data_IF_020334006611
#
_entry.id   IF_020334006611
#
_cell.length_a   1.000
_cell.length_b   1.000
_cell.length_c   1.000
_cell.angle_alpha   90.00
_cell.angle_beta   90.00
_cell.angle_gamma   90.00
#
_symmetry.space_group_name_H-M   'P 1'
#
loop_
_entity.id
_entity.type
_entity.pdbx_description
1 polymer ?
#
# COMPACT_ATOMS: atom_id res chain seq x y z
N UNK A 1 4.79 27.31 6.86
CA UNK A 1 4.33 26.02 7.73
C UNK A 1 3.72 25.01 7.22
N UNK A 2 2.65 24.65 6.35
CA UNK A 2 2.06 24.19 5.79
C UNK A 2 2.91 22.58 4.94
N UNK A 3 3.74 22.74 4.25
CA UNK A 3 4.15 21.70 3.29
C UNK A 3 5.21 21.14 4.58
N UNK A 4 5.79 21.20 5.25
CA UNK A 4 6.87 20.53 6.11
C UNK A 4 5.61 19.14 6.88
N UNK A 5 4.64 19.72 7.50
CA UNK A 5 3.14 18.99 7.68
C UNK A 5 2.98 17.62 7.19
N UNK A 6 2.50 18.61 5.41
CA UNK A 6 2.17 17.38 4.69
C UNK A 6 3.04 16.65 4.34
N UNK A 7 4.30 16.63 3.86
CA UNK A 7 5.31 15.75 4.00
C UNK A 7 5.65 14.58 5.02
N UNK A 8 5.34 15.09 6.43
CA UNK A 8 5.19 14.28 7.47
C UNK A 8 4.36 13.10 7.42
N UNK A 9 3.21 13.62 7.16
CA UNK A 9 1.80 12.99 6.77
C UNK A 9 2.33 11.99 5.31
N UNK A 10 3.08 12.00 4.44
CA UNK A 10 3.13 11.49 3.41
C UNK A 10 4.18 9.94 4.17
N UNK A 11 5.17 10.57 4.57
CA UNK A 11 6.64 9.61 5.35
C UNK A 11 5.73 8.62 6.25
N UNK A 12 4.48 9.08 6.81
CA UNK A 12 3.52 8.62 8.19
C UNK A 12 2.77 7.37 7.15
N UNK A 13 2.32 8.11 5.97
CA UNK A 13 1.95 6.84 5.02
C UNK A 13 3.00 5.69 4.48
N UNK A 14 3.70 6.10 3.94
CA UNK A 14 5.24 4.99 3.57
C UNK A 14 5.29 4.40 4.40
N UNK A 15 5.53 4.83 5.39
CA UNK A 15 6.02 4.23 6.69
C UNK A 15 5.00 2.80 7.03
N UNK A 16 4.03 3.13 7.22
CA UNK A 16 3.01 2.35 7.65
C UNK A 16 2.49 1.34 6.25
N UNK A 17 2.70 1.36 5.31
CA UNK A 17 3.02 0.25 4.10
C UNK A 17 3.80 -0.30 3.67
N UNK A 18 4.87 0.08 4.17
CA UNK A 18 6.10 -0.41 4.22
C UNK A 18 5.78 -1.61 5.28
N UNK A 19 5.72 -1.41 7.14
CA UNK A 19 5.38 -1.92 8.06
C UNK A 19 4.37 -3.25 7.78
N UNK A 20 3.16 -2.76 6.89
CA UNK A 20 2.19 -3.52 6.63
C UNK A 20 2.82 -4.81 5.04
N UNK A 21 3.88 -4.56 4.73
CA UNK A 21 3.83 -5.38 3.62
C UNK A 21 5.16 -6.33 4.78
N UNK A 22 5.97 -6.00 5.78
CA UNK A 22 7.15 -6.91 6.39
C UNK A 22 6.62 -7.37 7.76
N UNK A 23 5.44 -6.92 8.11
CA UNK A 23 4.40 -7.55 9.21
C UNK A 23 3.89 -8.86 8.95
N UNK A 24 3.49 -8.82 7.85
CA UNK A 24 3.17 -9.98 7.10
C UNK A 24 3.50 -11.20 7.45
N UNK A 25 5.00 -11.24 7.02
CA UNK A 25 6.07 -12.76 7.36
C UNK A 25 5.82 -13.32 8.57
N UNK A 26 5.65 -12.02 9.53
CA UNK A 26 5.22 -12.84 11.40
C UNK A 26 4.41 -13.61 11.16
N UNK A 27 3.33 -13.29 10.98
CA UNK A 27 1.84 -13.76 10.73
C UNK A 27 1.37 -15.10 10.26
N UNK A 28 2.24 -15.27 9.06
CA UNK A 28 1.93 -15.96 8.40
C UNK A 28 1.58 -17.79 9.03
N UNK A 29 2.36 -17.99 9.94
CA UNK A 29 2.24 -19.37 10.43
C UNK A 29 0.82 -19.46 11.09
N UNK A 30 0.33 -18.26 12.05
CA UNK A 30 -1.04 -17.57 12.14
C UNK A 30 -2.17 -18.23 11.56
N UNK A 31 -1.97 -16.99 10.28
CA UNK A 31 -2.92 -17.03 9.43
C UNK A 31 -3.31 -18.43 8.75
N UNK A 32 -2.04 -19.68 8.41
CA UNK A 32 -1.97 -21.10 7.93
C UNK A 32 -2.84 -21.57 8.83
N UNK A 33 -3.02 -21.33 10.29
CA UNK A 33 -3.36 -22.32 11.20
C UNK A 33 -5.14 -21.30 11.33
N UNK A 34 -5.38 -20.54 11.18
CA UNK A 34 -6.56 -19.47 11.09
C UNK A 34 -7.89 -20.09 10.03
N UNK A 35 -6.91 -20.50 8.40
CA UNK A 35 -7.39 -20.63 7.41
C UNK A 35 -7.20 -21.81 7.29
N UNK A 36 -6.99 -22.62 7.68
CA UNK A 36 -6.67 -24.59 7.61
C UNK A 36 -5.87 -24.78 6.46
N UNK A 37 -4.69 -23.83 5.75
CA UNK A 37 -3.92 -24.04 4.84
C UNK A 37 -2.29 -23.96 5.34
N UNK A 38 -1.71 -24.49 4.57
CA UNK A 38 -0.39 -23.86 4.40
C UNK A 38 0.55 -22.96 4.32
N UNK A 39 1.80 -22.47 5.18
CA UNK A 39 2.45 -20.98 5.43
C UNK A 39 2.56 -21.28 3.92
N UNK A 40 3.31 -21.62 3.01
CA UNK A 40 3.84 -21.88 1.50
C UNK A 40 2.32 -21.01 1.32
N UNK A 41 1.23 -21.35 1.12
CA UNK A 41 0.09 -21.08 0.68
C UNK A 41 -0.66 -19.88 1.16
N UNK A 42 -0.73 -19.34 2.05
CA UNK A 42 -0.68 -18.09 3.40
C UNK A 42 0.34 -17.16 2.60
N UNK A 43 1.51 -17.79 2.50
CA UNK A 43 3.06 -16.85 1.88
C UNK A 43 3.08 -15.79 0.17
N UNK A 44 1.87 -16.83 -0.47
CA UNK A 44 1.05 -16.18 -1.75
C UNK A 44 0.43 -14.84 -1.19
N UNK A 45 0.21 -14.26 -0.76
CA UNK A 45 -1.00 -13.71 0.48
C UNK A 45 0.18 -12.09 -0.35
N UNK A 46 1.42 -12.16 0.63
CA UNK A 46 2.84 -11.38 0.37
C UNK A 46 3.30 -11.54 -1.27
N UNK A 47 3.29 -12.53 -2.16
CA UNK A 47 3.16 -12.65 -3.65
C UNK A 47 2.12 -11.61 -3.84
N UNK A 48 0.87 -12.12 -3.84
CA UNK A 48 0.24 -11.31 -4.58
C UNK A 48 0.00 -9.53 -4.46
N UNK A 49 0.41 -9.50 -2.97
CA UNK A 49 0.52 -7.80 -2.57
C UNK A 49 1.58 -7.97 -3.43
N UNK A 50 2.57 -7.75 -3.55
CA UNK A 50 3.92 -7.29 -3.95
C UNK A 50 3.96 -7.21 -5.50
N UNK A 51 3.43 -8.32 -6.11
CA UNK A 51 2.62 -8.42 -7.39
C UNK A 51 1.91 -7.57 -8.07
N UNK A 52 0.74 -6.98 -7.62
CA UNK A 52 -0.52 -5.85 -7.67
C UNK A 52 0.45 -4.49 -7.45
N UNK A 53 1.42 -4.49 -5.89
CA UNK A 53 2.12 -3.23 -5.98
C UNK A 53 3.01 -2.56 -7.19
N UNK A 54 3.86 -4.38 -7.63
CA UNK A 54 4.77 -3.75 -8.88
C UNK A 54 4.07 -3.50 -10.25
N UNK A 55 3.01 -3.86 -10.14
CA UNK A 55 2.02 -2.86 -11.76
C UNK A 55 1.22 -2.05 -11.59
N UNK A 56 0.67 -1.56 -10.10
CA UNK A 56 0.11 -0.42 -9.53
C UNK A 56 1.04 0.69 -9.89
N UNK A 57 2.17 0.64 -9.51
CA UNK A 57 3.16 1.40 -9.53
C UNK A 57 3.49 1.87 -10.78
N UNK A 58 3.55 1.38 -12.08
CA UNK A 58 3.70 1.98 -13.68
C UNK A 58 2.08 2.49 -14.27
N UNK A 59 1.27 1.51 -13.82
CA UNK A 59 0.10 0.92 -14.76
C UNK A 59 -0.76 1.82 -14.54
N UNK A 60 -1.70 1.95 -13.22
CA UNK A 60 -2.53 2.51 -12.31
C UNK A 60 -1.87 4.23 -12.68
N UNK A 61 -0.39 4.16 -11.90
CA UNK A 61 0.10 5.97 -11.58
C UNK A 61 -0.30 6.27 -13.03
N UNK A 62 0.45 6.04 -14.26
CA UNK A 62 0.31 6.26 -15.42
C UNK A 62 -1.22 6.60 -15.88
N UNK A 63 -2.42 5.34 -15.56
CA UNK A 63 -3.76 5.95 -16.10
C UNK A 63 -4.16 6.97 -15.19
N UNK A 64 -3.74 7.63 -13.41
CA UNK A 64 -4.07 7.83 -13.22
C UNK A 64 -3.41 9.57 -13.31
N UNK A 65 -2.29 10.12 -13.95
CA UNK A 65 -1.22 10.37 -14.04
C UNK A 65 -2.29 12.23 -13.99
N UNK A 66 -3.31 12.03 -14.91
CA UNK A 66 -3.98 13.45 -14.76
C UNK A 66 -5.19 13.78 -14.00
N UNK A 67 -5.40 12.93 -13.22
CA UNK A 67 -6.00 13.53 -11.91
C UNK A 67 -4.69 14.45 -10.97
N UNK A 68 -5.57 14.64 -10.17
CA UNK A 68 -4.90 15.45 -8.79
C UNK A 68 -4.08 14.87 -8.04
N UNK A 69 -3.01 15.03 -7.85
CA UNK A 69 -2.10 14.50 -6.92
C UNK A 69 -2.53 14.18 -5.23
N UNK A 70 -3.46 15.22 -4.84
CA UNK A 70 -3.83 14.81 -4.06
C UNK A 70 -4.89 13.91 -3.70
N UNK A 71 -6.02 13.68 -4.93
CA UNK A 71 -6.63 13.03 -4.98
C UNK A 71 -6.34 11.75 -4.99
N UNK A 72 -5.42 11.27 -6.14
CA UNK A 72 -4.80 10.33 -5.86
C UNK A 72 -4.12 9.44 -4.70
N UNK A 73 -3.54 10.55 -3.60
CA UNK A 73 -2.97 9.55 -2.67
C UNK A 73 -4.29 9.18 -1.54
N UNK A 74 -5.16 10.00 -1.49
CA UNK A 74 -6.01 9.81 -0.42
C UNK A 74 -7.34 8.97 -0.97
N UNK A 75 -6.86 8.39 -2.20
CA UNK A 75 -8.34 7.28 -2.54
C UNK A 75 -7.56 6.52 -2.15
N UNK A 76 -5.95 6.43 -2.31
CA UNK A 76 -4.94 5.39 -2.38
C UNK A 76 -5.02 4.81 -0.97
N UNK A 77 -4.65 5.86 -0.45
CA UNK A 77 -4.72 5.62 1.66
C UNK A 77 -6.29 5.36 1.87
N UNK A 78 -7.57 5.36 1.32
CA UNK A 78 -8.78 4.88 1.73
C UNK A 78 -8.57 3.55 1.13
N UNK A 79 -8.57 2.89 -0.23
CA UNK A 79 -8.68 1.55 -0.51
C UNK A 79 -7.59 0.80 0.41
N UNK A 80 -6.36 1.28 0.43
CA UNK A 80 -5.19 0.32 1.63
C UNK A 80 -6.16 0.09 2.67
N UNK A 81 -6.72 0.94 4.06
CA UNK A 81 -7.26 1.17 4.89
C UNK A 81 -8.40 0.03 4.82
N UNK A 82 -9.38 -0.05 3.77
CA UNK A 82 -10.61 -0.84 3.68
C UNK A 82 -9.86 -2.21 3.05
N UNK A 83 -8.87 -2.23 2.42
CA UNK A 83 -8.55 -3.40 1.99
C UNK A 83 -7.98 -4.43 3.05
N UNK A 84 -7.51 -3.57 4.09
CA UNK A 84 -6.36 -4.28 5.09
C UNK A 84 -7.67 -4.56 6.47
N UNK A 85 -8.58 -3.71 6.78
CA UNK A 85 -10.13 -4.70 6.95
C UNK A 85 -10.68 -5.54 6.61
N UNK A 86 -10.61 -5.59 4.98
CA UNK A 86 -11.08 -6.56 4.62
C UNK A 86 -10.12 -8.31 4.79
N UNK A 87 -8.37 -7.55 4.91
CA UNK A 87 -7.55 -8.54 5.45
C UNK A 87 -7.64 -9.38 6.91
N UNK A 88 -7.95 -8.35 7.70
CA UNK A 88 -8.54 -8.59 9.32
C UNK A 88 -9.37 -9.78 9.06
N UNK A 89 -10.84 -9.47 8.62
CA UNK A 89 -11.88 -9.88 8.40
C UNK A 89 -12.20 -11.23 7.60
N UNK A 90 -11.14 -11.48 6.75
CA UNK A 90 -10.93 -12.61 5.65
C UNK A 90 -11.26 -13.97 5.94
N UNK A 91 -12.45 -14.76 6.28
CA UNK A 91 -12.49 -16.02 6.52
C UNK A 91 -12.08 -16.76 5.98
N UNK A 92 -11.50 -16.93 4.63
CA UNK A 92 -11.45 -17.35 3.46
C UNK A 92 -9.83 -17.59 2.62
N UNK A 93 -9.05 -18.09 2.10
CA UNK A 93 -8.07 -18.05 1.64
C UNK A 93 -8.10 -16.95 0.45
N UNK A 94 -9.32 -17.17 -0.62
CA UNK A 94 -9.45 -16.44 -1.26
C UNK A 94 -9.94 -14.91 -1.59
N UNK A 95 -10.52 -14.26 0.13
CA UNK A 95 -10.74 -13.10 0.42
C UNK A 95 -9.26 -12.71 0.76
N UNK A 96 -8.51 -13.68 1.63
CA UNK A 96 -7.34 -12.62 1.76
C UNK A 96 -6.48 -12.83 0.77
N UNK A 97 -6.09 -13.55 -0.54
CA UNK A 97 -5.81 -13.18 -1.42
C UNK A 97 -6.29 -11.81 -2.21
N UNK A 98 -8.01 -11.51 -2.34
CA UNK A 98 -8.16 -10.42 -3.25
C UNK A 98 -7.85 -9.27 -2.34
N UNK A 99 -8.05 -9.53 -0.92
CA UNK A 99 -7.71 -7.87 -0.25
C UNK A 99 -6.07 -7.74 0.16
N UNK A 100 -5.41 -8.76 -0.26
CA UNK A 100 -3.73 -8.43 -0.09
C UNK A 100 -4.03 -7.86 -1.67
N UNK A 101 -4.02 -8.19 -2.88
CA UNK A 101 -4.17 -7.34 -3.98
C UNK A 101 -4.77 -6.35 -4.02
N UNK A 102 -5.37 -6.25 -3.52
CA UNK A 102 -6.22 -4.74 -3.48
C UNK A 102 -5.29 -4.06 -2.69
N UNK A 103 -4.48 -3.96 -1.61
CA UNK A 103 -3.98 -3.46 -0.65
C UNK A 103 -2.07 -3.31 -1.53
N UNK A 104 -2.16 -4.39 -2.21
CA UNK A 104 -0.98 -3.99 -2.96
C UNK A 104 -0.92 -3.00 -3.98
N UNK A 105 -2.30 -3.15 -4.96
CA UNK A 105 -2.45 -1.91 -5.96
C UNK A 105 -2.31 -0.71 -5.29
N UNK A 106 -3.44 -0.70 -4.25
CA UNK A 106 -3.57 0.94 -3.69
C UNK A 106 -1.78 1.09 -3.16
N UNK A 107 -0.96 0.26 -2.21
CA UNK A 107 -0.12 1.18 -2.03
C UNK A 107 1.28 1.60 -2.91
N UNK A 108 0.96 0.67 -4.19
CA UNK A 108 1.62 0.83 -5.53
C UNK A 108 1.32 2.16 -6.23
N UNK A 109 0.05 2.68 -5.97
CA UNK A 109 -0.77 3.83 -6.66
C UNK A 109 -0.04 5.16 -5.78
N UNK A 110 0.00 4.73 -4.17
CA UNK A 110 0.06 5.55 -3.41
C UNK A 110 2.28 6.33 -3.51
N UNK A 111 2.70 4.97 -3.23
CA UNK A 111 4.30 5.44 -3.38
C UNK A 111 4.24 6.67 -4.83
N UNK A 112 4.63 6.36 -5.98
CA UNK A 112 4.86 7.65 -6.68
C UNK A 112 4.35 8.55 -6.56
N UNK A 113 2.82 8.73 -6.03
CA UNK A 113 2.01 9.29 -5.83
C UNK A 113 2.15 10.43 -4.60
N UNK A 114 2.49 10.00 -3.64
CA UNK A 114 3.02 10.72 -2.43
C UNK A 114 4.40 11.32 -2.71
N UNK A 115 5.30 10.35 -3.40
CA UNK A 115 6.81 11.25 -4.07
C UNK A 115 6.61 12.43 -4.80
N UNK A 116 5.88 12.22 -5.89
CA UNK A 116 5.41 13.53 -6.73
C UNK A 116 4.62 14.54 -5.98
N UNK A 117 4.09 14.26 -4.34
CA UNK A 117 3.27 15.26 -3.76
C UNK A 117 4.42 15.84 -2.70
N UNK A 118 5.33 15.09 -2.23
CA UNK A 118 6.22 15.38 -1.41
C UNK A 118 7.67 16.58 -1.96
N UNK A 119 7.48 16.17 -3.12
CA UNK A 119 8.38 17.14 -4.00
C UNK A 119 7.85 18.45 -4.76
N UNK A 120 6.31 18.36 -4.65
CA UNK A 120 5.83 19.63 -5.16
C UNK A 120 5.43 20.53 -4.00
N UNK A 121 5.51 20.19 -2.38
CA UNK A 121 5.63 20.88 -1.28
C UNK A 121 6.34 21.26 -1.05
N UNK A 122 8.02 21.25 -1.51
CA UNK A 122 9.24 21.79 -0.91
C UNK A 122 10.18 22.06 -1.73
N UNK A 123 10.79 23.65 -1.19
CA UNK A 123 11.73 24.26 -1.75
C UNK A 123 12.96 22.98 -2.90
N UNK A 124 12.96 23.23 -3.36
CA UNK A 124 14.59 22.75 -4.61
C UNK A 124 15.82 22.67 -3.52
N UNK A 125 16.25 23.26 -2.89
CA UNK A 125 17.03 22.79 -2.10
C UNK A 125 17.04 21.65 -0.84
N UNK A 126 15.40 21.22 -0.92
CA UNK A 126 15.21 20.04 0.54
C UNK A 126 15.18 19.30 -0.14
N UNK A 127 14.88 19.02 -1.63
CA UNK A 127 14.52 17.73 -1.98
C UNK A 127 15.65 16.65 -2.12
N UNK A 128 14.92 15.36 -2.07
CA UNK A 128 16.30 14.51 -1.80
C UNK A 128 16.59 14.20 -0.46
N UNK A 129 16.19 15.36 0.37
CA UNK A 129 17.08 15.17 1.96
C UNK A 129 15.47 14.48 2.81
#
# INVERSE_FOLDING_TARGET
MGGTRAVGLLALGSFAMGTDAYAMAGLLPGIGADLGVSVSLAGQSVTAFTLCYALAAPFLSAALARRGTRTVVVTALVVFVLANAGTALAGSYPVLLGTRALAGAAAGLFTPAAATAAVALVPPERRGR
#
